data_IF_276372771419
#
_entry.id   IF_276372771419
#
_cell.length_a   1.000
_cell.length_b   1.000
_cell.length_c   1.000
_cell.angle_alpha   90.00
_cell.angle_beta   90.00
_cell.angle_gamma   90.00
#
_symmetry.space_group_name_H-M   'P 1'
#
loop_
_entity.id
_entity.type
_entity.pdbx_description
1 polymer ?
#
# COMPACT_ATOMS: atom_id res chain seq x y z
N UNK A 1 -9.72 5.70 16.07
CA UNK A 1 -8.13 6.14 15.62
C UNK A 1 -7.84 7.51 15.17
N UNK A 2 -7.04 7.97 14.77
CA UNK A 2 -6.99 9.56 14.34
C UNK A 2 -6.50 9.63 12.96
N UNK A 3 -7.42 9.61 11.78
CA UNK A 3 -7.22 9.53 10.78
C UNK A 3 -6.04 10.55 10.16
N UNK A 4 -5.81 11.55 10.77
CA UNK A 4 -4.87 12.50 10.14
C UNK A 4 -3.41 12.00 9.95
N UNK A 5 -3.05 11.09 10.78
CA UNK A 5 -1.66 10.75 10.76
C UNK A 5 -1.01 9.03 9.26
N UNK A 6 -2.39 9.08 8.80
CA UNK A 6 -1.89 7.50 7.93
C UNK A 6 -1.21 7.93 6.89
N UNK A 7 -1.03 9.13 6.21
CA UNK A 7 -0.35 9.47 4.94
C UNK A 7 1.22 9.73 4.81
N UNK A 8 2.13 9.81 5.91
CA UNK A 8 3.10 10.55 5.64
C UNK A 8 4.58 9.61 6.95
N UNK A 9 4.69 8.38 7.03
CA UNK A 9 5.62 8.26 7.95
C UNK A 9 6.17 6.68 7.22
N UNK A 10 6.94 7.08 6.36
CA UNK A 10 8.28 6.11 5.77
C UNK A 10 8.66 5.40 7.20
N UNK A 11 9.04 3.94 7.38
CA UNK A 11 9.58 3.81 8.90
C UNK A 11 10.63 4.67 9.05
N UNK A 12 11.05 4.86 10.00
CA UNK A 12 12.52 5.87 10.13
C UNK A 12 12.85 4.32 10.96
N UNK A 13 14.41 4.25 10.54
CA UNK A 13 15.48 3.20 10.82
C UNK A 13 16.74 3.21 9.89
N UNK A 14 17.38 1.58 10.06
CA UNK A 14 18.10 1.25 9.43
C UNK A 14 17.51 0.27 8.27
N UNK A 15 18.72 0.31 7.11
CA UNK A 15 17.40 -1.32 6.17
C UNK A 15 17.04 -1.99 6.14
N UNK A 16 17.60 -2.94 7.39
CA UNK A 16 17.00 -4.13 8.09
C UNK A 16 15.76 -3.84 8.42
N UNK A 17 15.83 -2.81 9.38
CA UNK A 17 14.38 -2.95 10.26
C UNK A 17 13.84 -2.48 9.19
N UNK A 18 13.64 -1.39 8.45
CA UNK A 18 12.74 -1.21 7.39
C UNK A 18 12.44 -2.56 6.54
N UNK A 19 12.70 -3.35 6.10
CA UNK A 19 12.60 -4.60 5.37
C UNK A 19 11.49 -5.61 6.11
N UNK A 20 12.38 -5.60 7.39
CA UNK A 20 11.69 -5.92 8.81
C UNK A 20 10.15 -5.88 8.87
N UNK A 21 9.77 -4.51 9.19
CA UNK A 21 8.73 -4.17 9.26
C UNK A 21 7.69 -3.91 8.00
N UNK A 22 8.19 -3.98 6.95
CA UNK A 22 7.47 -4.23 5.92
C UNK A 22 7.13 -5.32 5.36
N UNK A 23 8.29 -6.31 5.53
CA UNK A 23 7.19 -7.98 5.82
C UNK A 23 6.28 -8.20 6.21
N UNK A 24 6.18 -7.29 7.83
CA UNK A 24 6.02 -7.59 9.04
C UNK A 24 3.60 -6.89 8.44
N UNK A 25 3.95 -5.67 7.86
CA UNK A 25 2.89 -5.15 7.47
C UNK A 25 2.49 -6.12 6.12
N UNK A 26 3.16 -6.21 5.27
CA UNK A 26 2.38 -7.26 4.52
C UNK A 26 2.22 -8.76 5.01
N UNK A 27 2.20 -9.12 5.33
CA UNK A 27 2.08 -10.40 6.41
C UNK A 27 0.35 -10.17 7.14
N UNK A 28 0.61 -8.52 7.96
CA UNK A 28 -0.97 -8.64 8.87
C UNK A 28 -1.74 -8.21 7.88
N UNK A 29 -1.26 -7.60 6.95
CA UNK A 29 -2.37 -6.95 5.16
C UNK A 29 -2.90 -8.71 4.55
N UNK A 30 -2.40 -9.53 4.29
CA UNK A 30 -2.76 -10.55 3.92
C UNK A 30 -3.39 -11.39 4.60
N UNK A 31 -3.27 -11.06 6.20
CA UNK A 31 -4.08 -12.25 7.53
C UNK A 31 -5.71 -11.64 7.68
N UNK A 32 -5.65 -10.19 7.12
CA UNK A 32 -7.08 -9.92 7.34
C UNK A 32 -7.63 -9.89 6.03
N UNK A 33 -6.92 -9.44 5.10
CA UNK A 33 -7.96 -9.16 3.38
C UNK A 33 -7.00 -10.67 2.45
N UNK A 34 -7.94 -11.43 2.10
CA UNK A 34 -7.56 -12.55 1.07
C UNK A 34 -7.36 -11.78 -0.24
N UNK A 35 -6.58 -12.27 -1.25
CA UNK A 35 -6.28 -11.25 -2.53
C UNK A 35 -7.30 -11.50 -3.34
N UNK A 36 -8.29 -12.05 -3.33
CA UNK A 36 -10.08 -12.10 -3.77
C UNK A 36 -10.45 -10.82 -3.05
N UNK A 37 -10.55 -10.66 -1.56
CA UNK A 37 -11.14 -9.42 -0.94
C UNK A 37 -10.83 -8.48 -1.18
N UNK A 38 -9.02 -8.01 -1.78
CA UNK A 38 -8.52 -7.24 -2.17
C UNK A 38 -8.61 -6.77 -3.16
N UNK A 39 -9.12 -7.21 -4.27
CA UNK A 39 -9.71 -7.26 -5.75
C UNK A 39 -10.69 -6.27 -5.78
N UNK A 40 -11.59 -7.19 -4.88
CA UNK A 40 -13.11 -6.89 -4.72
C UNK A 40 -13.51 -5.49 -4.20
N UNK A 41 -12.88 -5.15 -3.19
CA UNK A 41 -12.56 -3.91 -2.47
C UNK A 41 -12.24 -2.66 -3.65
N UNK A 42 -11.05 -3.02 -4.32
CA UNK A 42 -10.25 -2.39 -4.93
C UNK A 42 -11.28 -1.52 -6.24
N UNK A 43 -11.97 -2.51 -6.89
CA UNK A 43 -13.21 -2.58 -7.57
C UNK A 43 -13.70 -1.82 -6.95
N UNK A 44 -14.57 -1.96 -5.64
CA UNK A 44 -15.59 -1.18 -5.37
C UNK A 44 -15.00 0.17 -5.32
N UNK A 45 -13.67 0.31 -4.57
CA UNK A 45 -13.33 1.84 -4.54
C UNK A 45 -13.44 2.64 -6.16
N UNK A 46 -13.10 1.98 -6.70
CA UNK A 46 -12.62 2.40 -8.26
C UNK A 46 -14.53 2.61 -8.57
N UNK A 47 -15.52 1.83 -8.74
CA UNK A 47 -16.25 2.29 -9.12
C UNK A 47 -17.41 2.89 -8.09
N UNK A 48 -17.07 3.74 -6.74
CA UNK A 48 -17.55 4.26 -6.30
C UNK A 48 -17.11 5.71 -6.66
N UNK A 49 -15.86 5.94 -7.13
CA UNK A 49 -15.25 7.20 -7.73
C UNK A 49 -15.90 7.40 -8.84
N UNK A 50 -16.33 6.58 -9.65
CA UNK A 50 -17.07 7.17 -10.84
C UNK A 50 -18.51 6.68 -11.34
N UNK A 51 -19.41 5.82 -10.69
CA UNK A 51 -20.81 5.84 -10.70
C UNK A 51 -21.66 6.47 -9.57
N UNK A 52 -21.92 7.86 -10.00
CA UNK A 52 -22.15 8.52 -8.47
C UNK A 52 -23.81 8.22 -8.75
N UNK A 53 -24.75 7.40 -9.25
CA UNK A 53 -26.15 7.50 -9.80
C UNK A 53 -27.44 6.27 -9.17
N UNK A 54 -26.05 5.85 -8.94
CA UNK A 54 -27.48 3.93 -8.75
C UNK A 54 -27.00 2.90 -8.03
N UNK A 55 -25.08 2.96 -7.40
CA UNK A 55 -25.15 2.33 -6.53
C UNK A 55 -23.87 2.72 -5.46
N UNK A 56 -24.67 3.64 -4.37
CA UNK A 56 -24.63 3.66 -3.20
C UNK A 56 -24.07 2.73 -2.12
N UNK A 57 -23.07 2.40 -1.65
CA UNK A 57 -22.73 2.05 -0.67
C UNK A 57 -23.49 2.20 0.80
N UNK A 58 -24.53 1.17 1.38
CA UNK A 58 -24.87 1.59 2.96
C UNK A 58 -23.51 1.32 3.49
N UNK A 59 -24.11 1.81 5.13
CA UNK A 59 -23.57 2.08 5.93
C UNK A 59 -21.66 1.43 6.23
N UNK A 60 -22.60 0.38 6.11
CA UNK A 60 -21.59 -1.05 6.57
C UNK A 60 -20.41 -1.27 5.17
N UNK A 61 -21.08 -1.19 4.26
CA UNK A 61 -20.13 -1.24 3.07
C UNK A 61 -18.82 -0.41 3.36
N UNK A 62 -19.34 1.05 3.30
CA UNK A 62 -18.59 2.30 3.89
C UNK A 62 -17.70 2.12 4.91
N UNK A 63 -18.11 1.71 5.90
CA UNK A 63 -17.45 1.36 6.53
C UNK A 63 -16.16 0.18 6.31
N UNK A 64 -16.35 -0.74 5.74
CA UNK A 64 -15.50 -1.44 5.19
C UNK A 64 -14.80 -1.43 4.09
N UNK A 65 -15.00 -0.54 3.36
CA UNK A 65 -14.46 0.16 1.95
C UNK A 65 -13.16 1.33 2.90
N UNK A 66 -13.47 2.01 3.81
CA UNK A 66 -12.94 2.78 4.74
C UNK A 66 -11.27 2.03 5.20
N UNK A 67 -11.92 1.09 6.19
CA UNK A 67 -11.38 0.10 6.94
C UNK A 67 -10.04 -0.79 6.16
N UNK A 68 -10.87 -1.39 4.43
CA UNK A 68 -9.63 -1.48 3.90
C UNK A 68 -8.45 -0.53 3.69
N UNK A 69 -9.04 0.39 3.16
CA UNK A 69 -8.40 1.76 2.66
C UNK A 69 -7.11 2.18 3.85
N UNK A 70 -7.41 1.76 4.93
CA UNK A 70 -6.49 2.12 6.31
C UNK A 70 -5.48 0.89 6.40
N UNK A 71 -6.01 -0.35 5.98
CA UNK A 71 -4.92 -1.73 5.75
C UNK A 71 -4.12 -1.39 4.36
N UNK A 72 -4.87 -0.72 3.36
CA UNK A 72 -3.99 -0.79 2.15
C UNK A 72 -2.64 0.16 1.66
N UNK A 73 -3.19 1.61 2.70
CA UNK A 73 -2.15 2.38 2.89
C UNK A 73 -0.56 2.11 2.99
N UNK A 74 -0.20 1.84 4.54
CA UNK A 74 0.77 0.90 4.69
C UNK A 74 1.33 -0.02 3.95
N UNK A 75 0.15 -0.97 3.50
CA UNK A 75 0.34 -1.77 2.64
C UNK A 75 1.12 -1.39 1.02
N UNK A 76 0.62 -0.48 0.60
CA UNK A 76 1.79 -0.12 -0.40
C UNK A 76 2.82 0.97 -0.25
N UNK A 77 2.98 1.50 1.06
CA UNK A 77 4.38 2.06 1.58
C UNK A 77 5.19 0.53 2.01
N UNK A 78 4.72 -0.59 2.56
CA UNK A 78 5.69 -1.78 2.72
C UNK A 78 6.08 -2.41 1.17
N UNK A 79 5.57 -2.22 0.26
CA UNK A 79 5.93 -3.08 -0.95
C UNK A 79 6.54 -2.08 -1.45
N UNK A 80 6.51 -0.89 -1.37
CA UNK A 80 7.65 0.07 -1.98
C UNK A 80 8.87 -0.02 -1.26
N UNK A 81 9.23 -0.33 -0.13
CA UNK A 81 10.46 0.09 0.46
C UNK A 81 11.12 -1.55 -0.06
N UNK A 82 10.45 -2.72 -0.40
CA UNK A 82 10.92 -4.29 -0.66
C UNK A 82 10.58 -4.22 -1.95
N UNK A 83 10.42 -3.18 -3.03
CA UNK A 83 10.65 -3.00 -4.18
C UNK A 83 11.99 -2.38 -4.98
N UNK A 84 12.31 -0.93 -4.20
CA UNK A 84 13.59 -0.25 -4.37
C UNK A 84 14.54 -1.06 -3.94
N UNK A 85 14.62 -2.50 -2.81
CA UNK A 85 16.03 -3.55 -3.22
C UNK A 85 16.06 -4.14 -4.52
N UNK A 86 15.01 -4.54 -4.48
CA UNK A 86 14.93 -5.46 -6.12
C UNK A 86 15.27 -5.07 -7.22
N UNK A 87 14.74 -3.63 -7.78
CA UNK A 87 15.14 -2.65 -8.77
C UNK A 87 15.23 -1.85 -8.18
N UNK A 88 16.96 -1.50 -7.98
CA UNK A 88 17.58 0.45 -8.07
C UNK A 88 16.95 1.31 -8.78
N UNK A 89 16.07 1.97 -9.10
CA UNK A 89 15.74 2.91 -10.04
C UNK A 89 17.36 4.03 -10.18
N UNK A 90 18.26 3.96 -11.11
CA UNK A 90 19.12 4.66 -11.08
C UNK A 90 20.09 3.70 -10.72
N UNK A 91 21.13 3.00 -10.81
CA UNK A 91 22.97 2.82 -11.14
C UNK A 91 22.93 3.51 -12.21
N UNK A 92 23.61 4.87 -11.74
CA UNK A 92 24.27 5.65 -12.79
C UNK A 92 25.52 4.85 -13.59
N UNK A 93 25.10 5.05 -14.98
CA UNK A 93 25.85 4.24 -15.90
C UNK A 93 27.79 4.30 -15.61
N UNK A 94 28.72 3.16 -15.49
CA UNK A 94 29.37 3.62 -15.15
C UNK A 94 30.24 4.47 -16.27
N UNK A 95 30.65 5.79 -15.84
CA UNK A 95 31.57 6.79 -17.12
C UNK A 95 32.62 5.62 -17.23
N UNK A 96 32.58 5.47 -18.87
CA UNK A 96 33.35 4.70 -19.68
C UNK A 96 34.97 5.57 -19.48
N UNK A 97 35.38 5.32 -18.64
CA UNK A 97 37.11 5.87 -18.44
C UNK A 97 37.71 5.62 -19.89
N UNK A 98 37.88 6.12 -20.63
CA UNK A 98 38.52 5.75 -22.07
C UNK A 98 39.70 6.34 -21.52
N UNK A 99 40.72 5.53 -21.48
CA UNK A 99 42.52 5.53 -21.41
C UNK A 99 42.97 6.34 -22.53
#
# INVERSE_FOLDING_TARGET
>A
MNHEQYLHKRPSGTKAEQQEIANEVLKSFFSVYSLDDSLDYLRQMIKQSFYTKKEFLNNVERTNLIAFYEYLHPMIMATSILYEDKYPLHQPKPETSHA
#
